data_IF_845790091157
#
_entry.id   IF_845790091157
#
_cell.length_a   1.000
_cell.length_b   1.000
_cell.length_c   1.000
_cell.angle_alpha   90.00
_cell.angle_beta   90.00
_cell.angle_gamma   90.00
#
_symmetry.space_group_name_H-M   'P 1'
#
loop_
_entity.id
_entity.type
_entity.pdbx_description
1 polymer ?
#
# COMPACT_ATOMS: atom_id res chain seq x y z
N UNK A 1 16.40 6.68 -16.87
CA UNK A 1 17.25 6.02 -16.00
C UNK A 1 15.73 4.87 -15.27
N UNK A 2 16.31 3.35 -15.76
CA UNK A 2 14.85 2.48 -15.18
C UNK A 2 15.26 2.65 -13.53
N UNK A 3 13.29 2.09 -13.22
CA UNK A 3 12.74 2.60 -12.45
C UNK A 3 13.26 1.28 -11.70
N UNK A 4 13.49 0.80 -10.47
CA UNK A 4 13.95 -0.56 -9.87
C UNK A 4 12.70 -1.08 -9.22
N UNK A 5 12.68 -2.02 -9.98
CA UNK A 5 11.34 -3.33 -9.05
C UNK A 5 12.00 -3.98 -7.90
N UNK A 6 11.46 -4.00 -7.12
CA UNK A 6 12.12 -5.17 -5.63
C UNK A 6 12.14 -6.38 -6.70
N UNK A 7 12.86 -7.29 -6.27
CA UNK A 7 12.73 -8.45 -6.68
C UNK A 7 11.98 -9.41 -6.29
N UNK A 8 11.82 -9.33 -4.82
CA UNK A 8 11.28 -10.35 -3.96
C UNK A 8 9.44 -9.76 -4.70
N UNK A 9 8.98 -8.76 -4.59
CA UNK A 9 7.84 -8.66 -5.11
C UNK A 9 6.80 -9.65 -5.73
N UNK A 10 7.42 -9.65 -6.90
CA UNK A 10 7.05 -11.07 -7.84
C UNK A 10 7.55 -12.11 -7.04
N UNK A 11 8.70 -11.95 -6.25
CA UNK A 11 8.63 -13.78 -5.91
C UNK A 11 7.34 -14.03 -4.86
N UNK A 12 7.83 -12.95 -4.09
CA UNK A 12 6.09 -13.07 -2.73
C UNK A 12 5.09 -12.99 -3.40
N UNK A 13 4.80 -12.69 -4.55
CA UNK A 13 3.44 -12.77 -5.29
C UNK A 13 3.16 -13.99 -5.91
N UNK A 14 4.51 -14.70 -6.64
CA UNK A 14 3.86 -16.14 -7.22
C UNK A 14 3.81 -17.05 -6.11
N UNK A 15 4.38 -16.79 -4.82
CA UNK A 15 4.25 -17.76 -3.42
C UNK A 15 2.78 -17.26 -3.05
N UNK A 16 2.23 -16.31 -2.75
CA UNK A 16 0.60 -15.92 -2.53
C UNK A 16 -0.17 -16.84 -3.12
N UNK A 17 0.03 -16.46 -4.79
CA UNK A 17 -0.73 -17.36 -5.55
C UNK A 17 -0.68 -18.78 -5.67
N UNK A 18 0.63 -19.00 -5.49
CA UNK A 18 0.58 -20.96 -5.29
C UNK A 18 0.01 -21.36 -3.93
N UNK A 19 0.40 -20.30 -2.85
CA UNK A 19 -0.92 -20.85 -1.75
C UNK A 19 -2.13 -21.08 -1.49
N UNK A 20 -2.85 -19.43 -2.30
CA UNK A 20 -3.88 -19.07 -2.53
C UNK A 20 -4.63 -20.97 -3.33
N UNK A 21 -3.80 -21.03 -4.29
CA UNK A 21 -4.23 -22.34 -5.70
C UNK A 21 -4.46 -23.48 -3.96
N UNK A 22 -3.58 -23.77 -3.40
CA UNK A 22 -3.24 -24.57 -2.19
C UNK A 22 -4.51 -25.04 -1.69
N UNK A 23 -4.76 -23.76 -0.70
CA UNK A 23 -6.06 -23.33 0.07
C UNK A 23 -7.37 -23.49 -0.38
N UNK A 24 -7.07 -23.14 -2.09
CA UNK A 24 -8.36 -23.85 -2.56
C UNK A 24 -8.73 -24.97 -2.67
N UNK A 25 -7.85 -25.80 -3.38
CA UNK A 25 -7.90 -27.02 -3.65
C UNK A 25 -7.62 -27.91 -2.26
N UNK A 26 -7.11 -27.60 -0.75
CA UNK A 26 -7.55 -28.06 0.52
C UNK A 26 -9.19 -28.14 0.57
N UNK A 27 -9.66 -26.61 0.61
CA UNK A 27 -11.24 -26.52 0.97
C UNK A 27 -11.95 -27.03 -0.06
N UNK A 28 -11.88 -27.70 -1.12
CA UNK A 28 -12.51 -28.48 -2.33
C UNK A 28 -12.48 -30.29 -1.28
N UNK A 29 -11.35 -30.27 -1.24
CA UNK A 29 -11.55 -31.84 -0.74
C UNK A 29 -11.61 -32.07 0.77
N UNK A 30 -11.85 -31.17 1.89
CA UNK A 30 -12.35 -30.89 3.05
C UNK A 30 -13.91 -31.17 2.21
N UNK A 31 -14.92 -30.25 1.62
CA UNK A 31 -16.29 -30.08 1.52
C UNK A 31 -16.43 -31.37 0.45
N UNK A 32 -15.73 -32.02 -0.24
CA UNK A 32 -15.40 -33.92 -0.86
C UNK A 32 -15.74 -34.71 0.20
N UNK A 33 -15.19 -34.41 0.85
CA UNK A 33 -14.77 -35.56 2.37
C UNK A 33 -16.18 -35.78 3.37
N UNK A 34 -16.42 -33.77 3.39
CA UNK A 34 -17.64 -33.77 4.35
C UNK A 34 -19.04 -34.10 3.60
N UNK A 35 -18.64 -33.83 2.66
CA UNK A 35 -20.32 -34.59 1.80
C UNK A 35 -20.59 -36.14 1.50
N UNK A 36 -19.39 -37.19 2.42
CA UNK A 36 -19.44 -38.53 1.62
C UNK A 36 -19.88 -38.63 3.67
N UNK A 37 -19.81 -38.04 4.56
CA UNK A 37 -19.76 -38.67 5.72
C UNK A 37 -20.35 -38.22 6.32
N UNK A 38 -21.96 -37.92 6.38
CA UNK A 38 -23.15 -37.85 6.39
C UNK A 38 -24.04 -35.94 6.55
N UNK A 39 -25.04 -35.93 6.35
CA UNK A 39 -25.60 -34.41 6.16
C UNK A 39 -25.74 -33.91 7.17
N UNK A 40 -26.39 -34.39 8.57
CA UNK A 40 -26.73 -33.67 9.66
C UNK A 40 -26.19 -32.77 9.63
N UNK A 41 -25.46 -32.82 11.35
CA UNK A 41 -24.60 -31.94 11.93
C UNK A 41 -23.38 -31.23 11.11
N UNK A 42 -22.70 -32.11 10.23
CA UNK A 42 -21.75 -31.07 9.16
C UNK A 42 -22.38 -30.36 8.35
N UNK A 43 -23.33 -30.28 7.68
CA UNK A 43 -24.47 -29.20 6.60
C UNK A 43 -24.60 -28.72 7.50
N UNK A 44 -24.92 -28.21 8.94
CA UNK A 44 -25.52 -27.11 9.71
C UNK A 44 -24.61 -26.23 9.87
N UNK A 45 -22.93 -27.09 10.76
CA UNK A 45 -21.75 -26.50 10.82
C UNK A 45 -21.24 -25.31 9.17
N UNK A 46 -21.41 -26.57 8.00
CA UNK A 46 -20.62 -25.40 6.65
C UNK A 46 -21.71 -24.72 6.26
N UNK A 47 -23.03 -24.51 6.81
CA UNK A 47 -23.69 -23.42 6.61
C UNK A 47 -23.46 -21.86 7.67
N UNK A 48 -22.99 -22.55 8.18
CA UNK A 48 -22.75 -21.42 9.08
C UNK A 48 -21.47 -20.75 9.17
N UNK A 49 -20.62 -21.67 8.71
CA UNK A 49 -19.21 -21.13 7.89
C UNK A 49 -19.03 -20.18 6.87
N UNK A 50 -20.29 -20.49 6.15
CA UNK A 50 -20.28 -19.79 4.63
C UNK A 50 -21.07 -18.95 4.81
N UNK A 51 -22.09 -18.28 5.90
CA UNK A 51 -22.77 -17.50 6.47
C UNK A 51 -21.95 -16.30 6.85
N UNK A 52 -20.93 -16.73 8.07
CA UNK A 52 -19.55 -15.74 8.65
C UNK A 52 -18.84 -15.41 7.22
N UNK A 53 -18.37 -16.54 6.47
CA UNK A 53 -17.49 -15.75 5.39
C UNK A 53 -18.26 -14.93 4.26
N UNK A 54 -19.53 -15.16 3.82
CA UNK A 54 -20.25 -14.15 3.33
C UNK A 54 -20.55 -12.52 3.48
N UNK A 55 -20.45 -12.74 5.28
CA UNK A 55 -21.01 -11.47 6.17
C UNK A 55 -19.48 -10.71 6.46
N UNK A 56 -18.30 -11.38 6.31
CA UNK A 56 -17.05 -10.78 6.22
C UNK A 56 -16.99 -10.24 4.50
N UNK A 57 -17.01 -10.64 3.22
CA UNK A 57 -17.39 -10.73 2.47
C UNK A 57 -18.26 -9.22 2.43
N UNK A 58 -19.67 -9.28 2.89
CA UNK A 58 -20.24 -8.24 2.72
C UNK A 58 -19.47 -6.69 3.59
N UNK A 59 -18.73 -6.91 4.83
CA UNK A 59 -18.40 -5.67 6.03
C UNK A 59 -17.17 -5.48 4.65
N UNK A 60 -16.83 -6.19 4.34
CA UNK A 60 -15.41 -5.04 3.21
C UNK A 60 -15.79 -4.46 2.28
N UNK A 61 -16.59 -5.19 1.80
CA UNK A 61 -17.79 -4.42 0.63
C UNK A 61 -18.20 -2.94 0.91
N UNK A 62 -18.79 -3.17 1.96
CA UNK A 62 -19.63 -1.88 2.56
C UNK A 62 -18.42 -1.14 2.86
N UNK A 63 -17.79 -1.64 3.76
CA UNK A 63 -16.39 -0.71 4.32
C UNK A 63 -15.64 0.22 2.46
N UNK A 64 -15.69 -0.50 1.76
CA UNK A 64 -15.44 -0.19 0.80
C UNK A 64 -16.01 1.32 -0.15
N UNK A 65 -17.51 0.64 -0.14
CA UNK A 65 -18.68 1.50 -0.43
C UNK A 65 -18.33 2.97 0.04
N UNK A 66 -18.61 2.87 1.36
CA UNK A 66 -18.30 3.92 2.31
C UNK A 66 -17.35 4.61 1.79
N UNK A 67 -15.73 4.10 2.33
CA UNK A 67 -14.68 5.12 1.65
C UNK A 67 -14.87 5.28 0.47
N UNK A 68 -15.18 4.82 -0.58
CA UNK A 68 -15.69 5.88 -1.78
C UNK A 68 -16.52 6.63 -2.18
N UNK A 69 -17.37 6.66 -0.97
CA UNK A 69 -18.55 7.72 -1.21
C UNK A 69 -18.46 9.00 -0.30
N UNK A 70 -17.44 8.64 1.14
CA UNK A 70 -16.97 9.47 2.04
C UNK A 70 -15.73 10.66 1.14
N UNK A 71 -14.90 9.60 -0.34
CA UNK A 71 -14.07 10.61 -1.12
C UNK A 71 -14.83 11.06 -2.04
N UNK A 72 -15.79 11.00 -2.72
CA UNK A 72 -16.67 11.43 -3.48
C UNK A 72 -17.32 12.56 -3.09
N UNK A 73 -17.60 12.36 -1.49
CA UNK A 73 -18.68 12.97 -0.76
C UNK A 73 -17.89 14.25 -0.25
N UNK A 74 -17.23 14.19 0.25
CA UNK A 74 -16.15 15.30 1.66
C UNK A 74 -14.97 16.06 0.37
N UNK A 75 -14.56 14.89 -0.05
CA UNK A 75 -13.48 14.70 -0.73
C UNK A 75 -13.00 16.01 -1.90
N UNK A 76 -12.09 17.23 -1.67
CA UNK A 76 -11.87 18.13 -2.88
C UNK A 76 -10.95 17.13 -4.22
N UNK A 77 -11.92 17.02 -5.27
CA UNK A 77 -11.07 16.34 -6.84
C UNK A 77 -9.97 17.13 -6.83
N UNK A 78 -9.07 16.90 -7.31
CA UNK A 78 -7.46 17.62 -7.91
C UNK A 78 -7.59 17.56 -9.10
N UNK A 79 -7.92 18.14 -10.18
CA UNK A 79 -8.22 18.74 -11.33
C UNK A 79 -8.28 20.16 -12.27
N UNK A 80 -8.05 20.38 -13.12
CA UNK A 80 -7.70 21.76 -13.97
C UNK A 80 -8.24 22.52 -13.56
N UNK A 81 -9.48 22.39 -12.91
CA UNK A 81 -10.49 23.48 -12.16
C UNK A 81 -9.71 23.69 -10.46
N UNK A 82 -9.48 22.44 -10.46
CA UNK A 82 -8.88 22.84 -8.53
C UNK A 82 -7.26 22.42 -8.67
N UNK A 83 -6.31 23.08 -7.73
CA UNK A 83 -4.78 22.77 -8.07
C UNK A 83 -4.37 22.08 -9.59
N UNK A 84 -4.74 23.25 -10.62
CA UNK A 84 -4.07 22.89 -11.77
C UNK A 84 -2.75 22.59 -12.26
N UNK A 85 -1.42 23.22 -11.11
CA UNK A 85 -0.34 22.60 -11.61
C UNK A 85 -0.04 21.63 -10.64
N UNK A 86 -0.56 20.78 -9.65
CA UNK A 86 -0.75 19.54 -9.12
C UNK A 86 -1.48 18.77 -10.18
N UNK A 87 -2.29 19.06 -10.55
CA UNK A 87 -3.17 18.06 -11.37
C UNK A 87 -2.07 17.99 -12.92
N UNK A 88 -1.37 19.47 -13.58
CA UNK A 88 -0.72 18.98 -14.78
C UNK A 88 0.89 17.77 -14.22
N UNK A 89 1.05 18.28 -13.34
CA UNK A 89 1.87 17.40 -12.31
C UNK A 89 1.81 15.94 -12.62
N UNK A 90 0.75 15.66 -11.76
CA UNK A 90 0.48 14.33 -11.51
C UNK A 90 -0.35 13.95 -12.70
N UNK A 91 -0.74 14.24 -13.51
CA UNK A 91 -1.04 13.73 -15.54
C UNK A 91 0.34 13.37 -15.97
N UNK A 92 1.05 14.54 -15.84
CA UNK A 92 2.59 14.09 -16.33
C UNK A 92 3.19 12.89 -15.45
N UNK A 93 3.00 12.59 -14.71
CA UNK A 93 3.71 11.96 -14.14
C UNK A 93 2.81 10.43 -14.23
N UNK A 94 1.91 10.36 -14.08
CA UNK A 94 0.76 8.98 -14.62
C UNK A 94 1.19 8.73 -16.02
N UNK A 95 1.49 9.44 -16.87
CA UNK A 95 1.52 9.55 -18.45
C UNK A 95 3.38 8.68 -18.30
N UNK A 96 4.33 9.12 -17.86
CA UNK A 96 5.46 8.79 -17.87
C UNK A 96 5.60 7.16 -17.20
N UNK A 97 4.69 6.95 -16.06
CA UNK A 97 4.28 5.51 -15.86
C UNK A 97 3.55 4.52 -16.63
N UNK A 98 3.23 5.27 -17.41
CA UNK A 98 2.32 4.61 -18.71
C UNK A 98 0.85 3.41 -18.32
N UNK A 99 0.14 4.53 -17.62
CA UNK A 99 -0.95 4.69 -16.82
C UNK A 99 -2.52 4.24 -17.80
N UNK A 100 -2.76 3.81 -18.33
CA UNK A 100 -3.69 3.60 -19.50
C UNK A 100 -5.26 4.40 -18.93
N UNK A 101 -5.06 4.72 -17.38
CA UNK A 101 -6.45 5.84 -16.96
C UNK A 101 -5.86 5.97 -15.63
N UNK A 102 -5.50 7.43 -15.67
CA UNK A 102 -5.33 8.32 -14.45
C UNK A 102 -6.17 7.91 -13.34
N UNK A 103 -5.46 7.83 -12.18
CA UNK A 103 -6.31 7.22 -10.94
C UNK A 103 -7.17 8.78 -10.80
N UNK A 104 -8.44 8.73 -9.94
CA UNK A 104 -8.51 10.26 -9.81
C UNK A 104 -7.75 10.76 -7.90
N UNK A 105 -7.53 11.71 -8.33
CA UNK A 105 -7.08 12.16 -6.95
C UNK A 105 -7.79 12.93 -6.18
N UNK A 106 -8.32 12.86 -4.94
CA UNK A 106 -9.02 13.46 -3.66
C UNK A 106 -7.53 13.78 -2.85
N UNK A 107 -7.99 15.64 -2.49
CA UNK A 107 -8.10 16.24 -0.87
C UNK A 107 -8.58 15.93 -0.47
N UNK A 108 -8.54 15.54 1.05
CA UNK A 108 -9.18 14.72 1.98
C UNK A 108 -8.27 15.73 3.44
N UNK A 109 -9.24 15.73 4.48
CA UNK A 109 -8.59 16.50 5.43
C UNK A 109 -9.32 15.41 6.86
N UNK A 110 -7.80 14.96 7.55
CA UNK A 110 -7.95 14.43 8.68
C UNK A 110 -6.59 15.00 9.68
N UNK A 111 -7.42 15.48 10.86
CA UNK A 111 -6.19 16.31 11.37
C UNK A 111 -5.74 15.27 12.06
N UNK A 112 -3.89 15.98 11.81
CA UNK A 112 -2.85 15.52 12.72
C UNK A 112 -2.25 14.36 11.35
N UNK A 113 -3.39 13.73 10.58
CA UNK A 113 -2.87 12.21 9.92
C UNK A 113 -1.94 13.03 8.55
N UNK A 114 -0.65 12.55 8.87
CA UNK A 114 0.50 12.41 7.41
C UNK A 114 0.04 11.34 6.71
N UNK A 115 -0.66 11.25 5.65
CA UNK A 115 -0.63 9.99 4.97
C UNK A 115 -1.57 10.31 3.32
N UNK A 116 -0.99 9.32 1.96
CA UNK A 116 -1.51 9.36 1.33
C UNK A 116 -1.86 7.96 1.21
N UNK A 117 -3.55 7.24 0.11
CA UNK A 117 -3.27 6.12 0.13
C UNK A 117 -3.94 5.50 -1.51
N UNK A 118 -3.88 4.38 -1.92
CA UNK A 118 -4.33 4.06 -2.93
C UNK A 118 -5.47 2.79 -2.78
N UNK A 119 -7.17 3.29 -3.58
CA UNK A 119 -7.71 2.29 -3.55
C UNK A 119 -8.44 2.08 -4.55
N UNK A 120 -8.83 0.76 -5.09
CA UNK A 120 -9.37 0.16 -6.30
C UNK A 120 -10.76 0.00 -5.35
N UNK A 121 -11.84 0.19 -6.51
CA UNK A 121 -13.03 0.16 -6.83
C UNK A 121 -13.75 0.16 -8.13
N UNK A 122 -15.02 -0.93 -8.11
CA UNK A 122 -15.12 -1.07 -9.48
C UNK A 122 -14.74 -0.78 -10.81
N UNK A 123 -13.19 -1.29 -11.08
CA UNK A 123 -12.53 -1.41 -12.40
C UNK A 123 -11.39 0.45 -12.26
N UNK A 124 -12.01 1.00 -11.01
CA UNK A 124 -11.36 2.10 -11.03
C UNK A 124 -10.25 2.29 -10.16
N UNK A 125 -9.64 3.34 -9.95
CA UNK A 125 -8.42 3.25 -8.99
C UNK A 125 -8.80 4.90 -8.32
N UNK A 126 -8.21 4.96 -7.15
CA UNK A 126 -8.66 6.46 -6.48
C UNK A 126 -7.48 6.71 -5.71
N UNK A 127 -6.86 7.87 -5.53
CA UNK A 127 -5.81 8.18 -5.00
C UNK A 127 -6.22 8.87 -3.72
N UNK A 128 -5.72 9.28 -2.47
CA UNK A 128 -6.25 10.36 -1.11
C UNK A 128 -4.97 10.79 -0.77
N UNK A 129 -4.82 11.98 -0.42
CA UNK A 129 -4.03 12.66 -0.02
C UNK A 129 -4.18 13.23 1.18
N UNK A 130 -3.75 13.55 2.23
CA UNK A 130 -4.59 14.53 3.40
C UNK A 130 -3.81 15.68 3.28
N UNK A 131 -4.49 16.62 3.78
CA UNK A 131 -4.33 18.11 3.46
C UNK A 131 -2.74 18.60 3.93
N UNK A 132 -2.44 17.70 5.16
CA UNK A 132 -0.83 18.25 5.81
C UNK A 132 0.09 17.20 4.75
N UNK A 133 -0.21 16.91 3.99
CA UNK A 133 1.12 16.64 2.48
C UNK A 133 0.82 17.62 1.54
N UNK A 134 -0.36 18.15 1.09
CA UNK A 134 -1.05 18.75 0.29
C UNK A 134 -0.37 20.13 0.67
N UNK A 135 -0.24 20.44 1.99
CA UNK A 135 0.29 21.73 2.09
C UNK A 135 1.49 22.23 2.47
N UNK A 136 2.12 21.26 1.92
CA UNK A 136 3.69 21.52 1.33
C UNK A 136 4.03 21.98 -0.16
N UNK A 137 3.13 21.78 -1.18
CA UNK A 137 3.25 22.07 -2.72
C UNK A 137 3.98 23.51 -2.91
N UNK A 138 3.73 24.36 -1.58
CA UNK A 138 4.43 25.91 -1.94
C UNK A 138 5.97 25.89 -1.15
N UNK A 139 5.91 24.82 -0.69
CA UNK A 139 7.57 24.90 0.14
C UNK A 139 8.21 23.97 -0.34
N UNK A 140 7.80 22.63 -0.37
CA UNK A 140 8.63 21.64 -0.84
C UNK A 140 7.55 20.13 -1.75
N UNK A 141 7.67 20.85 -2.95
CA UNK A 141 6.79 20.14 -4.19
C UNK A 141 7.70 18.84 -4.20
N UNK A 142 9.22 18.49 -4.17
CA UNK A 142 9.89 17.52 -4.54
C UNK A 142 8.92 16.66 -3.31
N UNK A 143 8.87 16.59 -2.02
CA UNK A 143 7.95 15.59 -1.38
C UNK A 143 6.85 15.15 -1.59
N UNK A 144 6.29 16.22 -2.16
CA UNK A 144 4.68 15.90 -2.84
C UNK A 144 5.17 14.94 -4.37
N UNK A 145 5.81 15.28 -4.89
CA UNK A 145 6.20 14.40 -6.05
C UNK A 145 6.32 12.99 -5.44
N UNK A 146 7.37 12.98 -4.25
CA UNK A 146 7.96 11.65 -3.77
C UNK A 146 6.40 11.03 -3.48
N UNK A 147 5.45 11.23 -2.90
CA UNK A 147 4.65 11.02 -2.30
C UNK A 147 3.35 10.37 -3.41
N UNK A 148 3.13 11.55 -4.17
CA UNK A 148 2.29 11.13 -5.91
C UNK A 148 2.64 10.05 -6.52
N UNK A 149 3.95 10.05 -6.52
CA UNK A 149 4.69 9.07 -7.29
C UNK A 149 4.61 7.57 -6.90
N UNK A 150 5.17 7.47 -5.45
CA UNK A 150 4.80 6.59 -4.60
C UNK A 150 2.89 5.72 -4.79
N UNK A 151 2.15 6.42 -4.64
CA UNK A 151 0.79 6.42 -4.64
C UNK A 151 0.30 5.65 -6.56
N UNK A 152 1.23 6.54 -7.01
CA UNK A 152 0.80 5.64 -8.71
C UNK A 152 1.54 4.30 -8.64
N UNK A 153 2.89 3.97 -8.06
CA UNK A 153 3.12 2.90 -7.88
C UNK A 153 2.64 1.68 -7.90
N UNK A 154 1.83 2.38 -7.13
CA UNK A 154 0.78 1.25 -5.89
C UNK A 154 -0.25 0.43 -7.15
N UNK A 155 -0.93 1.89 -8.06
CA UNK A 155 -1.73 1.58 -9.06
C UNK A 155 -1.20 1.30 -10.54
N UNK A 156 0.30 1.50 -10.90
CA UNK A 156 0.98 1.30 -11.80
C UNK A 156 1.29 -0.48 -11.72
N UNK A 157 1.94 -1.04 -10.60
CA UNK A 157 2.34 -2.33 -10.35
C UNK A 157 0.83 -3.16 -9.82
N UNK A 158 -0.37 -2.85 -9.77
CA UNK A 158 -1.57 -3.83 -9.54
C UNK A 158 -1.96 -3.98 -8.35
N UNK A 159 -0.99 -3.51 -7.37
CA UNK A 159 -0.99 -3.82 -5.99
C UNK A 159 -2.37 -4.13 -5.38
N UNK A 160 -3.30 -3.35 -5.28
CA UNK A 160 -4.72 -4.06 -4.87
C UNK A 160 -5.41 -4.85 -5.25
N UNK A 161 -5.14 -5.08 -6.79
CA UNK A 161 -5.58 -6.63 -7.87
C UNK A 161 -5.29 -7.62 -7.01
N UNK A 162 -3.53 -7.40 -6.98
CA UNK A 162 -2.90 -8.56 -6.78
C UNK A 162 -3.49 -9.70 -5.21
N UNK A 163 -3.75 -8.11 -4.49
CA UNK A 163 -3.62 -8.29 -2.58
C UNK A 163 -5.60 -8.85 -2.73
N UNK A 164 -6.41 -8.73 -4.03
CA UNK A 164 -7.87 -9.21 -3.75
C UNK A 164 -7.73 -10.31 -4.17
N UNK A 165 -6.82 -10.87 -5.32
CA UNK A 165 -6.79 -12.20 -5.93
C UNK A 165 -6.14 -13.44 -5.06
N UNK A 166 -4.95 -12.83 -4.34
CA UNK A 166 -4.54 -13.06 -3.06
C UNK A 166 -4.82 -13.20 -1.77
N UNK A 167 -5.95 -13.06 -1.42
CA UNK A 167 -6.34 -13.28 0.15
C UNK A 167 -6.42 -13.98 0.77
N UNK A 168 -6.72 -15.48 -0.24
CA UNK A 168 -7.18 -16.84 0.63
C UNK A 168 -5.55 -16.56 1.12
N UNK A 169 -4.61 -16.76 0.58
CA UNK A 169 -3.07 -16.47 1.09
C UNK A 169 -2.75 -15.64 2.35
N UNK A 170 -2.90 -15.08 2.95
CA UNK A 170 -3.28 -14.58 3.87
C UNK A 170 -3.20 -15.34 5.29
N UNK A 171 -4.13 -16.47 5.00
CA UNK A 171 -4.10 -17.95 5.96
C UNK A 171 -2.26 -18.52 6.31
N UNK A 172 -1.07 -17.75 5.56
CA UNK A 172 0.00 -18.10 5.66
C UNK A 172 0.82 -16.84 6.24
N UNK A 173 1.39 -17.68 7.59
CA UNK A 173 1.75 -16.50 8.58
C UNK A 173 3.50 -15.82 7.29
N UNK A 174 3.05 -14.60 7.99
CA UNK A 174 4.48 -13.56 7.35
C UNK A 174 4.31 -13.41 6.06
N UNK A 175 3.80 -14.02 5.10
CA UNK A 175 4.05 -13.99 4.06
C UNK A 175 2.78 -12.34 3.15
N UNK A 176 2.10 -12.47 3.55
CA UNK A 176 1.08 -10.89 3.36
C UNK A 176 2.38 -9.66 3.72
N UNK A 177 2.55 -9.94 4.84
CA UNK A 177 3.40 -8.71 5.56
C UNK A 177 4.92 -8.76 4.10
N UNK A 178 5.31 -9.59 4.05
CA UNK A 178 6.78 -9.78 3.07
C UNK A 178 6.08 -8.98 2.06
N UNK A 179 5.43 -9.62 1.63
CA UNK A 179 4.66 -8.98 0.09
C UNK A 179 4.37 -7.97 0.25
N UNK A 180 3.61 -7.42 1.03
CA UNK A 180 3.43 -5.78 1.53
C UNK A 180 5.07 -4.91 1.81
N UNK A 181 5.78 -5.38 2.32
CA UNK A 181 6.86 -4.66 2.27
C UNK A 181 7.59 -4.55 1.27
N UNK A 182 7.80 -5.68 0.12
CA UNK A 182 8.14 -5.57 -0.89
C UNK A 182 7.78 -4.77 -2.44
N UNK A 183 6.55 -4.51 -2.41
CA UNK A 183 5.47 -3.50 -2.91
C UNK A 183 6.08 -2.44 -2.48
N UNK A 184 5.68 -1.95 -1.09
CA UNK A 184 6.55 -0.38 -0.42
C UNK A 184 8.08 0.30 -1.05
N UNK A 185 8.96 -0.75 -1.12
CA UNK A 185 10.39 -0.84 -1.21
C UNK A 185 10.32 -0.47 -3.06
N UNK A 186 9.56 -1.03 -3.80
CA UNK A 186 8.98 -0.76 -5.39
C UNK A 186 8.83 0.67 -5.61
N UNK A 187 7.28 1.42 -4.59
CA UNK A 187 6.56 2.08 -4.66
C UNK A 187 7.25 3.38 -4.27
N UNK A 188 8.92 3.41 -3.41
CA UNK A 188 9.52 4.22 -2.76
C UNK A 188 10.89 4.29 -3.64
N UNK A 189 10.98 3.04 -4.79
CA UNK A 189 11.91 3.57 -5.83
C UNK A 189 11.10 4.66 -7.00
N UNK A 190 9.53 4.44 -7.24
CA UNK A 190 8.60 5.09 -8.46
C UNK A 190 9.07 6.38 -7.47
N UNK A 191 8.59 6.53 -6.15
CA UNK A 191 8.50 8.14 -5.59
C UNK A 191 10.19 8.69 -5.86
N UNK A 192 11.29 8.22 -5.66
CA UNK A 192 12.47 8.63 -5.71
C UNK A 192 12.67 8.83 -7.43
N UNK A 193 12.10 8.48 -7.77
CA UNK A 193 12.71 8.72 -9.49
C UNK A 193 11.70 9.99 -9.77
N UNK A 194 10.81 10.39 -9.05
CA UNK A 194 10.39 11.79 -9.32
C UNK A 194 10.58 12.78 -8.69
N UNK A 195 11.25 12.34 -7.48
CA UNK A 195 11.85 13.29 -6.39
C UNK A 195 13.17 13.72 -6.45
N UNK A 196 13.95 13.96 -7.24
CA UNK A 196 15.35 13.86 -7.49
C UNK A 196 16.36 14.42 -6.55
N UNK A 197 15.82 16.01 -5.87
CA UNK A 197 16.61 16.87 -5.02
C UNK A 197 16.78 16.05 -3.74
N UNK A 198 15.45 15.98 -3.19
CA UNK A 198 15.03 15.48 -1.58
C UNK A 198 14.50 14.11 -1.60
N UNK A 199 15.07 12.89 -1.92
CA UNK A 199 13.82 11.83 -2.17
C UNK A 199 13.44 11.27 -0.59
N UNK A 200 14.41 11.55 0.39
CA UNK A 200 14.32 10.75 1.48
C UNK A 200 13.54 11.60 2.53
N UNK A 201 12.68 12.89 2.22
CA UNK A 201 12.24 13.79 2.56
C UNK A 201 10.45 13.72 2.79
N UNK A 202 10.21 12.98 2.00
CA UNK A 202 8.86 11.74 1.87
C UNK A 202 8.65 10.75 2.92
N UNK A 203 10.06 10.36 3.30
CA UNK A 203 9.91 9.18 4.46
C UNK A 203 10.17 9.85 5.61
N UNK A 204 11.38 10.81 5.61
CA UNK A 204 11.18 11.31 7.19
C UNK A 204 9.95 12.13 7.28
N UNK A 205 8.92 13.00 6.70
CA UNK A 205 7.66 13.20 6.90
C UNK A 205 7.05 12.45 7.68
N UNK A 206 6.75 10.98 7.02
CA UNK A 206 6.49 10.43 7.30
C UNK A 206 6.58 9.69 9.31
N UNK A 207 7.92 9.98 9.24
CA UNK A 207 8.55 9.80 10.46
C UNK A 207 8.36 11.15 11.66
N UNK A 208 8.40 12.51 10.95
CA UNK A 208 8.82 13.28 12.18
C UNK A 208 7.21 14.51 12.28
N UNK A 209 6.82 14.54 10.90
CA UNK A 209 5.50 15.45 10.58
C UNK A 209 6.10 16.40 9.88
N UNK A 210 5.19 17.09 9.10
CA UNK A 210 5.49 18.13 8.28
C UNK A 210 6.19 19.74 8.82
N UNK A 211 6.12 19.46 10.24
CA UNK A 211 6.89 20.86 10.98
C UNK A 211 8.01 20.43 11.40
N UNK A 212 8.18 19.40 11.41
CA UNK A 212 9.93 19.25 11.99
C UNK A 212 10.85 17.89 11.14
N UNK A 213 9.59 17.77 9.58
CA UNK A 213 11.00 16.27 9.26
C UNK A 213 12.45 17.02 8.20
N UNK A 214 12.32 18.54 8.29
CA UNK A 214 13.16 18.92 7.69
C UNK A 214 14.83 18.96 8.69
N UNK A 215 14.56 19.27 10.33
CA UNK A 215 15.30 19.19 11.37
C UNK A 215 15.67 17.97 11.65
N UNK A 216 15.30 16.91 10.94
CA UNK A 216 15.82 15.50 11.36
C UNK A 216 17.13 15.32 10.60
N UNK A 217 18.10 14.79 11.51
CA UNK A 217 19.26 14.11 10.64
C UNK A 217 19.72 12.62 10.15
N UNK A 218 19.23 12.99 9.08
CA UNK A 218 18.72 11.60 8.41
C UNK A 218 19.74 10.91 8.55
N UNK A 219 20.75 10.86 8.71
CA UNK A 219 22.01 10.24 9.04
C UNK A 219 22.14 9.39 10.34
N UNK A 220 22.06 9.98 11.03
CA UNK A 220 21.85 10.03 12.76
C UNK A 220 20.63 8.88 13.12
N UNK A 221 19.70 9.44 12.19
CA UNK A 221 18.18 8.80 12.57
C UNK A 221 18.20 7.35 12.04
N UNK A 222 18.90 7.27 11.01
CA UNK A 222 19.11 5.08 10.41
C UNK A 222 20.13 4.99 10.96
N UNK A 223 21.41 5.60 12.02
CA UNK A 223 22.40 4.65 12.38
C UNK A 223 21.73 4.25 14.15
N UNK A 224 21.13 5.54 14.44
CA UNK A 224 20.18 5.00 15.84
C UNK A 224 19.65 4.16 15.54
N UNK A 225 18.60 3.47 14.74
CA UNK A 225 17.60 2.70 14.36
C UNK A 225 18.11 1.58 13.98
N UNK A 226 19.62 1.54 13.43
CA UNK A 226 20.62 0.21 13.03
C UNK A 226 21.20 -0.09 14.98
N UNK A 227 21.64 0.23 15.62
CA UNK A 227 21.81 0.58 17.06
C UNK A 227 20.80 -0.19 17.77
N UNK A 228 19.60 0.41 17.99
CA UNK A 228 18.38 -0.03 18.03
C UNK A 228 18.08 -1.42 17.73
N UNK A 229 18.47 -2.05 17.18
CA UNK A 229 17.71 -3.05 15.92
C UNK A 229 17.56 -4.59 17.04
N UNK A 230 17.32 -4.42 17.90
CA UNK A 230 16.89 -5.85 19.06
C UNK A 230 15.57 -6.75 18.16
N UNK A 231 16.06 -8.16 18.99
CA UNK A 231 15.08 -8.73 18.59
C UNK A 231 13.53 -8.60 18.58
N UNK A 232 13.25 -7.65 19.53
CA UNK A 232 11.82 -7.38 19.60
C UNK A 232 11.20 -6.22 18.09
N UNK A 233 12.33 -5.39 17.45
CA UNK A 233 11.93 -4.52 16.63
C UNK A 233 11.93 -6.10 15.27
N UNK A 234 12.91 -6.53 15.24
CA UNK A 234 13.21 -7.93 14.07
C UNK A 234 12.04 -8.95 14.60
N UNK A 235 11.42 -9.26 15.50
CA UNK A 235 10.14 -9.71 15.68
C UNK A 235 9.13 -8.94 15.03
N UNK A 236 8.50 -7.43 15.67
CA UNK A 236 7.66 -6.81 14.96
C UNK A 236 7.52 -6.54 13.87
N UNK A 237 8.70 -6.73 12.98
CA UNK A 237 9.03 -6.17 11.30
C UNK A 237 8.76 -7.25 10.82
N UNK A 238 8.16 -8.83 11.12
CA UNK A 238 7.52 -9.60 10.83
C UNK A 238 6.05 -9.17 10.46
N UNK A 239 5.69 -8.76 11.43
CA UNK A 239 3.70 -8.53 11.47
C UNK A 239 3.80 -7.10 10.71
N UNK A 240 4.63 -6.60 10.84
CA UNK A 240 4.14 -4.89 9.66
C UNK A 240 4.11 -4.93 8.74
N UNK A 241 2.83 -4.64 7.64
CA UNK A 241 2.91 -4.60 6.30
C UNK A 241 4.06 -3.39 5.56
N UNK A 242 4.54 -2.47 6.13
CA UNK A 242 5.10 -0.97 5.93
C UNK A 242 6.63 -1.59 6.66
N UNK A 243 7.76 -1.69 6.19
CA UNK A 243 8.75 -1.33 6.73
C UNK A 243 9.00 -0.45 7.22
N UNK A 244 10.03 -0.33 8.53
CA UNK A 244 10.43 0.54 9.41
C UNK A 244 10.98 1.26 8.36
N UNK A 245 10.76 2.78 8.62
CA UNK A 245 11.56 3.77 7.67
C UNK A 245 12.86 4.07 7.16
N UNK A 246 13.22 4.17 8.58
CA UNK A 246 15.41 3.62 8.02
C UNK A 246 15.49 2.90 7.47
N UNK A 247 14.40 1.27 7.05
CA UNK A 247 15.00 0.76 6.33
C UNK A 247 15.25 1.21 4.99
N UNK A 248 13.33 1.58 4.48
CA UNK A 248 13.20 2.36 3.28
C UNK A 248 14.29 3.51 2.96
N UNK A 249 14.54 4.21 4.28
CA UNK A 249 15.58 5.09 3.39
C UNK A 249 16.77 4.73 2.99
N UNK A 250 17.01 3.70 3.93
CA UNK A 250 18.44 2.42 3.38
C UNK A 250 18.30 2.28 2.06
N UNK A 251 17.33 1.68 1.95
CA UNK A 251 17.25 0.70 0.19
C UNK A 251 17.24 2.03 -0.68
N UNK A 252 16.65 3.28 -0.12
CA UNK A 252 16.70 4.28 -1.40
C UNK A 252 18.21 4.70 -1.10
N UNK A 253 19.18 5.00 -0.60
CA UNK A 253 19.99 5.76 -0.57
C UNK A 253 21.49 4.37 -1.33
N UNK A 254 21.37 3.64 -0.44
CA UNK A 254 22.62 2.25 -0.30
C UNK A 254 22.33 1.57 -1.46
N UNK A 255 21.14 1.36 -2.10
CA UNK A 255 20.45 0.25 -2.98
C UNK A 255 20.45 -1.21 -2.08
N UNK A 256 20.50 -1.34 -1.16
CA UNK A 256 20.66 -2.39 -0.80
C UNK A 256 19.59 -2.36 0.87
N UNK A 257 18.57 -3.31 0.71
CA UNK A 257 17.74 -3.94 2.33
C UNK A 257 18.93 -4.08 3.29
N UNK A 258 18.33 -3.82 4.58
CA UNK A 258 19.01 -4.51 5.98
C UNK A 258 18.57 -5.85 5.75
#
# INVERSE_FOLDING_TARGET
MEIRIDKRENLYFALKVVFSVIELMVVAALFSALGSAGIGTVGATMAILVLYAALIVLFFLFQKIYLIGYLKGDGVAVSERQFPEVYALYKAMGAELGLKKLPTLFLIQQGGALNAFAVRFSGNNYIAVYSDVFSLISSDMETVKFILGHELGHVRRGHMSKRFWTCLSSIVPFLTPAYSRSCEYTCDNIGHHFAKENPMNGLVLLAAGKDLYQRVDVASYVADAKANYTDAVKFTGLFIGHPFLPNRIRNLRDGKRP
#
